data_IF_706646463002
#
_entry.id   IF_706646463002
#
_cell.length_a   1.000
_cell.length_b   1.000
_cell.length_c   1.000
_cell.angle_alpha   90.00
_cell.angle_beta   90.00
_cell.angle_gamma   90.00
#
_symmetry.space_group_name_H-M   'P 1'
#
loop_
_entity.id
_entity.type
_entity.pdbx_description
1 polymer ?
#
# COMPACT_ATOMS: atom_id res chain seq x y z
N UNK A 1 -2.92 -9.87 13.65
CA UNK A 1 -4.01 -10.13 14.66
C UNK A 1 -3.27 -10.55 16.07
N UNK A 2 -3.64 -10.30 17.31
CA UNK A 2 -3.01 -11.20 18.44
C UNK A 2 -4.46 -11.14 18.68
N UNK A 3 -4.96 -12.53 20.11
CA UNK A 3 -5.89 -12.83 20.53
C UNK A 3 -5.39 -13.55 21.90
N UNK A 4 -6.22 -13.38 23.10
CA UNK A 4 -6.12 -14.36 23.87
C UNK A 4 -6.71 -15.09 23.78
N UNK A 5 -6.11 -16.24 24.26
CA UNK A 5 -7.48 -17.52 24.97
C UNK A 5 -7.46 -17.97 26.28
N UNK A 6 -8.32 -17.94 26.39
CA UNK A 6 -8.98 -19.15 28.04
C UNK A 6 -8.24 -20.37 28.13
N UNK A 7 -7.96 -20.90 27.87
CA UNK A 7 -7.13 -22.22 27.49
C UNK A 7 -5.70 -22.28 26.67
N UNK A 8 -4.95 -22.65 27.58
CA UNK A 8 -3.42 -22.95 26.76
C UNK A 8 -3.45 -24.05 25.08
N UNK A 9 -3.30 -23.38 23.87
CA UNK A 9 -3.34 -24.62 23.45
C UNK A 9 -1.88 -24.53 22.57
N UNK A 10 -1.26 -25.17 21.78
CA UNK A 10 -0.34 -25.24 20.59
C UNK A 10 -0.64 -24.57 19.57
N UNK A 11 0.31 -23.43 19.31
CA UNK A 11 0.30 -22.86 18.09
C UNK A 11 -0.40 -23.79 16.73
N UNK A 12 0.01 -24.54 16.58
CA UNK A 12 -0.42 -25.44 15.17
C UNK A 12 -1.44 -25.88 15.66
N UNK A 13 -2.20 -26.21 16.54
CA UNK A 13 -3.74 -26.56 17.48
C UNK A 13 -4.53 -25.28 16.59
N UNK A 14 -4.29 -24.11 17.35
CA UNK A 14 -4.96 -22.61 17.03
C UNK A 14 -4.46 -22.59 15.29
N UNK A 15 -3.83 -22.64 14.74
CA UNK A 15 -3.95 -22.36 13.28
C UNK A 15 -4.62 -23.22 12.97
N UNK A 16 -4.60 -24.89 13.06
CA UNK A 16 -5.95 -25.47 12.27
C UNK A 16 -7.15 -24.97 12.59
N UNK A 17 -7.66 -25.05 13.95
CA UNK A 17 -8.79 -24.43 14.52
C UNK A 17 -9.34 -23.51 13.67
N UNK A 18 -8.41 -22.33 13.18
CA UNK A 18 -9.19 -21.13 12.96
C UNK A 18 -8.96 -21.47 11.31
N UNK A 19 -8.16 -22.09 10.20
CA UNK A 19 -8.75 -22.10 9.32
C UNK A 19 -9.62 -23.43 8.94
N UNK A 20 -10.06 -23.92 10.00
CA UNK A 20 -10.61 -25.19 9.99
C UNK A 20 -12.42 -23.91 9.35
N UNK A 21 -12.37 -23.14 10.29
CA UNK A 21 -13.36 -22.36 10.54
C UNK A 21 -13.75 -21.39 9.52
N UNK A 22 -12.35 -20.53 8.87
CA UNK A 22 -12.24 -19.81 7.77
C UNK A 22 -12.27 -20.80 5.90
N UNK A 23 -12.53 -22.12 6.33
CA UNK A 23 -12.65 -22.63 5.00
C UNK A 23 -13.44 -22.02 3.86
N UNK A 24 -14.77 -21.51 4.32
CA UNK A 24 -15.20 -21.21 3.55
C UNK A 24 -15.11 -19.28 2.65
N UNK A 25 -14.16 -18.70 3.26
CA UNK A 25 -13.63 -17.20 3.28
C UNK A 25 -12.45 -17.39 2.51
N UNK A 26 -11.95 -16.45 1.70
CA UNK A 26 -10.63 -16.55 0.96
C UNK A 26 -9.75 -15.33 2.37
N UNK A 27 -9.47 -16.09 3.23
CA UNK A 27 -8.51 -15.87 4.29
C UNK A 27 -7.32 -17.13 5.21
N UNK A 28 -6.45 -17.22 5.26
CA UNK A 28 -5.65 -18.27 5.54
C UNK A 28 -4.67 -17.73 6.72
N UNK A 29 -4.90 -18.55 7.65
CA UNK A 29 -3.58 -18.43 8.70
C UNK A 29 -2.24 -19.02 8.55
N UNK A 30 -1.25 -18.43 8.19
CA UNK A 30 0.10 -19.00 7.37
C UNK A 30 0.49 -19.78 8.80
N UNK A 31 0.98 -19.16 10.11
CA UNK A 31 1.40 -19.31 11.26
C UNK A 31 1.05 -18.28 12.49
N UNK A 32 0.87 -19.17 13.80
CA UNK A 32 0.46 -18.67 14.96
C UNK A 32 1.97 -19.13 15.89
N UNK A 33 2.16 -17.82 16.65
CA UNK A 33 3.20 -17.95 17.97
C UNK A 33 2.64 -17.11 18.93
N UNK A 34 3.02 -17.89 20.08
CA UNK A 34 2.69 -17.39 21.53
C UNK A 34 3.72 -15.97 21.35
N UNK A 35 3.30 -14.75 22.07
CA UNK A 35 4.21 -13.80 22.56
C UNK A 35 4.21 -13.42 24.00
N UNK A 36 4.46 -11.61 23.97
CA UNK A 36 4.17 -11.39 25.73
C UNK A 36 2.69 -10.97 25.84
N UNK A 37 2.78 -10.43 26.96
CA UNK A 37 1.68 -9.47 27.35
C UNK A 37 1.60 -8.07 26.38
N UNK A 38 2.71 -7.66 26.76
CA UNK A 38 3.20 -6.37 25.51
C UNK A 38 2.83 -6.16 24.73
N UNK A 39 2.70 -7.19 23.78
CA UNK A 39 2.56 -7.31 22.43
C UNK A 39 1.25 -6.30 22.14
N UNK A 40 0.98 -5.85 20.72
CA UNK A 40 0.20 -5.00 20.32
C UNK A 40 0.31 -5.21 18.98
N UNK A 41 -0.27 -6.42 17.99
CA UNK A 41 -0.34 -6.44 17.01
C UNK A 41 0.24 -5.28 15.84
N UNK A 42 -0.59 -4.31 16.29
CA UNK A 42 -0.85 -3.06 15.49
C UNK A 42 0.09 -2.01 16.08
N UNK A 43 -0.13 -1.55 17.48
CA UNK A 43 0.98 -0.81 17.74
C UNK A 43 2.28 -1.28 18.11
N UNK A 44 2.52 -2.50 17.73
CA UNK A 44 3.99 -3.00 18.06
C UNK A 44 4.90 -3.07 16.62
N UNK A 45 4.20 -2.89 15.53
CA UNK A 45 4.80 -2.82 14.46
C UNK A 45 5.60 -1.77 14.24
N UNK A 46 6.77 -1.55 14.17
CA UNK A 46 7.81 -0.90 14.05
C UNK A 46 7.42 -0.01 12.26
N UNK A 47 7.44 -0.85 11.30
CA UNK A 47 7.17 -0.28 9.41
C UNK A 47 5.73 -1.17 8.93
N UNK A 48 5.33 -0.37 8.28
CA UNK A 48 4.41 -1.06 7.13
C UNK A 48 4.77 -0.22 5.77
N UNK A 49 4.68 -1.77 4.99
CA UNK A 49 5.23 -2.07 3.30
C UNK A 49 3.44 -2.41 2.51
N UNK A 50 3.61 -1.39 1.57
CA UNK A 50 2.39 -1.27 0.75
C UNK A 50 2.60 -1.67 -0.58
N UNK A 51 2.49 -2.29 -1.30
CA UNK A 51 2.49 -2.85 -2.60
C UNK A 51 1.16 -1.97 -3.44
N UNK A 52 0.91 -1.48 -4.62
CA UNK A 52 0.36 -0.61 -5.15
C UNK A 52 0.82 -1.50 -6.79
N UNK A 53 -0.44 -2.13 -6.99
CA UNK A 53 0.08 -3.00 -8.59
C UNK A 53 -0.92 -1.95 -9.62
N UNK A 54 -0.42 -1.42 -10.99
CA UNK A 54 -1.18 -0.93 -11.68
C UNK A 54 -1.02 -1.65 -13.37
N UNK A 55 -1.86 -2.38 -14.01
CA UNK A 55 -2.06 -2.66 -15.33
C UNK A 55 -2.14 -1.78 -16.46
N UNK A 56 -1.18 -1.83 -16.82
CA UNK A 56 -1.33 -0.87 -18.33
C UNK A 56 -2.16 -1.77 -19.53
N UNK A 57 -2.72 -1.80 -20.07
CA UNK A 57 -3.37 -2.94 -21.15
C UNK A 57 -4.00 -1.78 -21.49
N UNK A 58 -4.61 -2.19 -23.27
CA UNK A 58 -5.82 -1.34 -23.93
C UNK A 58 -7.35 -2.20 -23.55
N UNK A 59 -7.09 -3.31 -23.79
CA UNK A 59 -8.34 -4.39 -23.01
C UNK A 59 -8.89 -4.82 -21.43
N UNK A 60 -10.15 -4.60 -21.36
CA UNK A 60 -10.22 -4.62 -20.09
C UNK A 60 -9.59 -6.19 -19.33
N UNK A 61 -9.04 -6.01 -17.85
CA UNK A 61 -9.03 -6.99 -16.93
C UNK A 61 -9.82 -7.74 -17.17
N UNK A 62 -10.24 -9.11 -16.63
CA UNK A 62 -10.69 -9.94 -16.57
C UNK A 62 -10.69 -10.83 -14.87
N UNK A 63 -9.86 -11.76 -14.92
CA UNK A 63 -9.31 -12.72 -14.18
C UNK A 63 -8.75 -11.57 -13.10
N UNK A 64 -7.49 -10.67 -13.47
CA UNK A 64 -7.06 -10.03 -12.47
C UNK A 64 -7.60 -8.93 -12.03
N UNK A 65 -8.92 -8.61 -12.42
CA UNK A 65 -9.94 -7.14 -11.69
C UNK A 65 -9.54 -6.29 -10.66
N UNK A 66 -9.63 -7.50 -9.57
CA UNK A 66 -9.38 -7.59 -8.12
C UNK A 66 -8.05 -6.99 -7.89
N UNK A 67 -7.22 -7.62 -8.78
CA UNK A 67 -5.82 -7.33 -8.19
C UNK A 67 -4.82 -6.19 -8.66
N UNK A 68 -5.23 -5.62 -9.80
CA UNK A 68 -4.52 -4.46 -9.96
C UNK A 68 -5.79 -3.27 -10.37
N UNK A 69 -4.95 -2.46 -10.59
CA UNK A 69 -5.56 -0.99 -10.98
C UNK A 69 -5.41 -0.61 -12.35
N UNK A 70 -6.36 -1.11 -13.42
CA UNK A 70 -6.21 -0.98 -14.71
C UNK A 70 -6.14 0.61 -15.08
N UNK A 71 -4.81 0.48 -16.35
CA UNK A 71 -5.11 1.82 -16.89
C UNK A 71 -4.82 1.52 -18.42
N UNK A 72 -5.38 2.12 -19.68
CA UNK A 72 -5.15 2.36 -20.99
C UNK A 72 -3.83 2.67 -21.55
N UNK A 73 -3.03 3.27 -20.67
CA UNK A 73 -1.79 4.19 -21.52
C UNK A 73 -0.58 3.73 -20.43
N UNK A 74 0.50 3.80 -21.01
CA UNK A 74 1.66 3.42 -20.93
C UNK A 74 2.37 4.84 -20.05
N UNK A 75 2.72 4.25 -18.83
CA UNK A 75 3.43 5.50 -17.61
C UNK A 75 4.84 5.26 -18.19
N UNK A 76 5.49 6.64 -17.99
CA UNK A 76 6.71 7.18 -17.75
C UNK A 76 7.07 6.68 -16.24
N UNK A 77 7.70 5.58 -16.08
CA UNK A 77 8.34 5.34 -15.15
C UNK A 77 9.62 6.50 -14.55
N UNK A 78 10.75 7.42 -15.65
CA UNK A 78 11.45 8.41 -14.90
C UNK A 78 10.67 9.19 -14.52
N UNK A 79 9.60 10.06 -15.24
CA UNK A 79 8.99 11.18 -14.55
C UNK A 79 8.13 10.91 -13.08
N UNK A 80 7.65 9.42 -12.78
CA UNK A 80 6.93 9.32 -11.52
C UNK A 80 8.29 8.72 -10.86
N UNK A 81 9.43 8.67 -11.25
CA UNK A 81 10.47 8.43 -10.06
C UNK A 81 10.75 10.17 -9.24
N UNK A 82 10.89 10.82 -10.52
CA UNK A 82 11.40 12.37 -10.11
C UNK A 82 10.48 12.93 -9.19
N UNK A 83 9.20 12.33 -9.31
CA UNK A 83 7.72 12.72 -8.93
C UNK A 83 7.72 12.27 -7.41
N UNK A 84 8.33 11.29 -7.11
CA UNK A 84 7.78 10.38 -6.02
C UNK A 84 9.15 10.82 -5.04
N UNK A 85 10.71 11.65 -5.47
CA UNK A 85 11.33 12.09 -4.73
C UNK A 85 11.12 12.92 -4.06
N UNK A 86 10.01 13.82 -3.83
CA UNK A 86 9.26 14.65 -3.28
C UNK A 86 8.79 14.47 -2.15
N UNK A 87 8.22 13.30 -2.16
CA UNK A 87 7.52 12.82 -1.64
C UNK A 87 8.24 12.13 0.00
N UNK A 88 9.64 11.25 -0.65
CA UNK A 88 10.59 11.15 0.40
C UNK A 88 10.94 11.68 1.66
N UNK A 89 10.93 11.28 3.01
CA UNK A 89 11.15 11.56 3.92
C UNK A 89 9.97 12.81 4.96
N UNK A 90 10.79 13.31 5.67
CA UNK A 90 9.45 14.16 6.60
C UNK A 90 8.88 14.92 6.30
N UNK A 91 7.59 15.11 5.65
CA UNK A 91 6.64 15.96 5.25
C UNK A 91 5.07 16.13 5.76
N UNK A 92 4.40 17.67 5.86
CA UNK A 92 2.51 17.30 5.88
C UNK A 92 1.84 16.89 4.78
N UNK A 93 1.66 15.75 5.09
CA UNK A 93 0.65 15.18 3.84
C UNK A 93 -0.83 15.29 4.16
N UNK A 94 -1.30 16.51 4.65
CA UNK A 94 -2.55 16.82 4.98
C UNK A 94 -3.21 16.41 3.34
N UNK A 95 -3.02 17.29 2.08
CA UNK A 95 -2.93 17.01 0.90
C UNK A 95 -3.84 15.57 -0.09
N UNK A 96 -2.80 14.47 1.00
CA UNK A 96 -2.66 13.32 0.35
C UNK A 96 -3.47 12.16 1.92
N UNK A 97 -4.67 12.76 2.67
CA UNK A 97 -5.71 12.28 3.19
C UNK A 97 -6.68 12.09 3.03
N UNK A 98 -7.74 11.38 3.37
CA UNK A 98 -9.03 11.18 3.20
C UNK A 98 -9.31 12.00 4.34
N UNK A 99 -10.48 12.65 3.96
CA UNK A 99 -11.31 13.64 5.02
C UNK A 99 -11.99 12.81 6.10
N UNK A 100 -11.69 11.57 6.16
CA UNK A 100 -12.01 10.36 7.59
C UNK A 100 -10.96 10.14 8.13
N UNK A 101 -9.77 10.86 7.98
CA UNK A 101 -8.57 10.57 8.70
C UNK A 101 -8.93 10.88 10.15
N UNK A 102 -8.56 9.68 10.68
CA UNK A 102 -9.08 10.10 12.51
C UNK A 102 -6.95 10.43 12.88
N UNK A 103 -5.99 10.30 12.46
CA UNK A 103 -4.77 10.60 12.81
C UNK A 103 -4.75 12.13 13.37
N UNK A 104 -4.04 11.50 14.25
CA UNK A 104 -3.79 13.49 15.58
C UNK A 104 -2.89 14.27 14.64
N UNK A 105 -1.38 13.47 13.83
CA UNK A 105 -0.81 14.31 12.80
C UNK A 105 -1.28 14.41 11.65
N UNK A 106 -0.82 15.07 10.18
CA UNK A 106 -0.93 14.92 8.77
C UNK A 106 0.59 14.84 8.90
N UNK A 107 1.33 15.00 9.83
CA UNK A 107 2.60 14.71 9.22
C UNK A 107 3.25 13.52 9.59
N UNK A 108 4.01 12.74 8.75
CA UNK A 108 4.59 11.16 8.04
C UNK A 108 5.93 11.40 7.56
N UNK A 109 6.79 10.70 7.70
CA UNK A 109 7.77 9.90 6.67
C UNK A 109 7.66 8.96 6.40
N UNK A 110 7.74 9.41 4.83
CA UNK A 110 8.06 7.95 4.17
C UNK A 110 9.35 7.77 3.74
N UNK A 111 9.71 6.33 4.01
CA UNK A 111 11.03 5.92 3.94
C UNK A 111 11.57 5.58 2.70
N UNK A 112 10.85 5.37 1.66
CA UNK A 112 10.94 4.83 0.50
C UNK A 112 10.17 4.47 -0.39
N UNK A 113 9.86 4.91 -2.07
CA UNK A 113 8.76 4.67 -2.68
C UNK A 113 9.78 4.24 -4.17
N UNK A 114 9.61 2.40 -4.44
CA UNK A 114 10.35 2.08 -5.15
C UNK A 114 9.29 1.81 -6.78
N UNK A 115 9.36 1.87 -7.51
CA UNK A 115 8.75 2.02 -8.71
C UNK A 115 9.30 1.00 -10.02
N UNK A 116 9.09 -0.33 -9.84
CA UNK A 116 9.19 -1.26 -10.84
C UNK A 116 8.39 -1.96 -12.12
N UNK A 117 8.21 -1.55 -13.29
CA UNK A 117 7.60 -2.54 -14.25
C UNK A 117 8.41 -4.11 -14.98
N UNK A 118 7.19 -4.73 -15.03
CA UNK A 118 7.49 -6.01 -15.47
C UNK A 118 6.29 -6.25 -16.86
N UNK A 119 7.00 -6.20 -17.98
CA UNK A 119 6.29 -6.47 -19.13
C UNK A 119 5.57 -7.93 -19.73
N UNK A 120 4.00 -7.95 -19.93
CA UNK A 120 3.58 -8.97 -19.91
C UNK A 120 3.05 -9.56 -21.53
N UNK A 121 2.53 -10.24 -21.40
CA UNK A 121 2.16 -10.94 -22.95
C UNK A 121 1.41 -9.97 -23.70
N UNK A 122 0.32 -9.28 -22.51
CA UNK A 122 -0.56 -8.18 -23.18
C UNK A 122 -0.65 -7.02 -22.43
N UNK A 123 0.51 -6.24 -22.22
CA UNK A 123 0.60 -5.10 -21.33
C UNK A 123 1.53 -4.99 -20.23
N UNK A 124 1.51 -4.31 -19.65
CA UNK A 124 2.89 -4.05 -18.76
C UNK A 124 2.18 -3.74 -17.40
N UNK A 125 2.95 -4.18 -16.06
CA UNK A 125 2.36 -4.18 -14.74
C UNK A 125 3.51 -3.14 -14.49
N UNK A 126 2.76 -2.57 -13.65
CA UNK A 126 4.03 -1.43 -12.96
C UNK A 126 3.38 -1.34 -10.90
N UNK A 127 4.49 -1.84 -10.04
CA UNK A 127 4.76 -2.24 -8.75
C UNK A 127 5.16 -1.07 -8.13
N UNK A 128 4.42 -0.19 -7.25
CA UNK A 128 5.07 0.94 -6.55
C UNK A 128 4.78 -0.10 -4.92
N UNK A 129 6.63 0.13 -4.59
CA UNK A 129 6.67 -0.24 -3.09
C UNK A 129 7.00 0.80 -2.10
N UNK A 130 5.72 0.67 -1.26
CA UNK A 130 5.59 2.21 -0.18
C UNK A 130 6.28 1.55 0.87
N UNK A 131 7.63 2.12 1.93
CA UNK A 131 7.78 1.91 3.11
C UNK A 131 7.88 3.09 3.93
N UNK A 132 6.66 3.03 5.45
CA UNK A 132 6.77 4.14 6.50
C UNK A 132 6.34 3.49 7.56
N UNK A 133 6.73 3.78 8.77
CA UNK A 133 6.89 3.82 9.88
C UNK A 133 5.10 3.50 10.28
N UNK A 134 4.38 4.75 9.66
CA UNK A 134 3.12 4.40 9.36
C UNK A 134 2.45 5.68 8.06
N UNK A 135 1.33 5.14 7.91
CA UNK A 135 0.34 6.10 6.77
C UNK A 135 -1.02 6.55 7.29
N UNK A 136 -1.16 7.75 6.41
CA UNK A 136 -2.56 8.08 7.03
C UNK A 136 -3.46 7.35 6.21
N UNK A 137 -4.92 7.65 6.30
CA UNK A 137 -5.76 6.86 5.52
C UNK A 137 -5.91 7.49 4.13
N UNK A 138 -5.70 6.12 3.48
CA UNK A 138 -5.60 6.46 1.71
C UNK A 138 -4.75 7.19 1.37
N UNK A 139 -3.52 7.45 2.38
CA UNK A 139 -2.38 8.43 1.56
C UNK A 139 -1.56 7.62 0.78
N UNK A 140 -1.17 6.45 0.56
CA UNK A 140 -0.87 5.88 -0.37
C UNK A 140 -1.75 5.59 -1.81
N UNK A 141 -3.09 5.53 -1.55
CA UNK A 141 -3.91 5.75 -3.04
C UNK A 141 -4.09 6.92 -3.68
N UNK A 142 -4.23 8.12 -3.05
CA UNK A 142 -3.95 9.51 -3.32
C UNK A 142 -2.64 9.65 -3.72
N UNK A 143 -1.48 9.06 -3.14
CA UNK A 143 -0.36 9.55 -3.97
C UNK A 143 0.32 8.47 -5.30
N UNK A 144 -0.66 7.64 -5.42
CA UNK A 144 -0.53 6.40 -6.50
C UNK A 144 -1.40 7.57 -7.50
N UNK A 145 -2.15 7.89 -7.14
CA UNK A 145 -3.35 8.49 -8.39
C UNK A 145 -2.66 9.69 -8.81
N UNK A 146 -1.86 10.41 -7.70
CA UNK A 146 -0.98 11.58 -8.52
C UNK A 146 -0.12 10.92 -9.64
N UNK A 147 0.72 9.93 -8.83
CA UNK A 147 1.93 9.68 -9.94
C UNK A 147 1.19 8.95 -10.88
N UNK A 148 0.41 8.08 -11.20
CA UNK A 148 -0.10 8.00 -12.33
C UNK A 148 -0.19 9.32 -13.52
N UNK A 149 -1.28 10.12 -12.91
CA UNK A 149 -0.97 11.49 -13.37
C UNK A 149 0.06 11.84 -14.13
N UNK A 150 1.33 11.87 -13.50
CA UNK A 150 2.74 12.00 -14.02
C UNK A 150 2.99 11.46 -14.60
N UNK A 151 2.90 10.11 -14.81
CA UNK A 151 3.20 8.76 -15.58
C UNK A 151 2.44 9.00 -16.77
N UNK A 152 1.33 9.50 -16.98
CA UNK A 152 0.28 9.74 -18.01
C UNK A 152 0.81 10.77 -18.92
N UNK A 153 1.79 11.45 -17.99
CA UNK A 153 2.03 12.92 -19.03
C UNK A 153 0.97 13.96 -19.16
N UNK A 154 0.25 13.96 -18.18
CA UNK A 154 -0.94 15.02 -17.91
C UNK A 154 -0.29 16.01 -16.43
N UNK A 155 0.61 15.58 -15.84
CA UNK A 155 0.94 16.64 -15.05
C UNK A 155 2.57 16.26 -15.15
N UNK A 156 3.43 17.81 -14.93
CA UNK A 156 4.64 17.75 -14.56
C UNK A 156 5.51 16.91 -13.53
N UNK A 157 6.27 16.55 -12.91
CA UNK A 157 6.76 15.57 -12.01
C UNK A 157 6.73 16.50 -11.00
N UNK A 158 6.93 17.92 -10.92
CA UNK A 158 7.01 19.36 -10.12
C UNK A 158 5.67 19.56 -9.34
N UNK A 159 4.61 18.88 -10.43
CA UNK A 159 3.26 18.81 -9.92
C UNK A 159 2.90 18.64 -8.28
N UNK A 160 4.05 17.75 -8.34
CA UNK A 160 3.70 16.74 -6.76
C UNK A 160 4.00 17.29 -5.56
N UNK A 161 5.81 18.55 -5.67
CA UNK A 161 5.64 19.13 -4.39
C UNK A 161 4.66 20.09 -4.39
N UNK A 162 4.52 21.13 -5.75
CA UNK A 162 3.59 22.02 -5.05
C UNK A 162 1.94 21.47 -4.68
N UNK A 163 1.58 19.97 -5.18
CA UNK A 163 0.74 19.55 -4.48
C UNK A 163 0.74 19.32 -2.74
N UNK A 164 1.98 18.55 -2.44
CA UNK A 164 2.70 18.33 -1.28
C UNK A 164 2.70 20.25 0.03
N UNK A 165 3.15 20.83 -1.09
CA UNK A 165 3.10 22.55 -0.40
C UNK A 165 2.10 23.24 -0.39
N UNK A 166 0.40 22.78 -0.73
CA UNK A 166 -0.21 23.30 -0.81
C UNK A 166 -1.49 22.26 0.28
N UNK A 167 -1.22 23.57 1.44
CA UNK A 167 -1.85 22.99 2.84
C UNK A 167 -3.56 22.84 2.28
#
# INVERSE_FOLDING_TARGET
AHVDLATKHDCETVRRAINYYLSKYPISILSAATVGEEFHARFSAKKRHYTYKIFSRKTDLTFERTQYWHVRHILNIPNMEVASNYLIGKHDFSTFRSSICQASSPVKTIDTIDIQSEKKRDGIVYQLNFSARSFLHHQVRSIVGCLEKVGCGKWAPEKIQEILLSK
#
